data_IF_769049900673
#
_entry.id   IF_769049900673
#
_cell.length_a   1.000
_cell.length_b   1.000
_cell.length_c   1.000
_cell.angle_alpha   90.00
_cell.angle_beta   90.00
_cell.angle_gamma   90.00
#
_symmetry.space_group_name_H-M   'P 1'
#
loop_
_entity.id
_entity.type
_entity.pdbx_description
1 polymer ?
2 branched ?
3 branched ?
4 non-polymer ?
5 water ?
#
# COMPACT_ATOMS: atom_id res chain seq x y z
N UNK A 1 8.06 -7.30 -12.79
CA UNK A 1 7.67 -5.92 -12.39
C UNK A 1 6.22 -5.66 -12.77
N UNK A 2 5.64 -4.61 -12.19
CA UNK A 2 4.29 -4.20 -12.51
C UNK A 2 4.36 -2.75 -12.96
N UNK A 3 3.43 -2.32 -13.81
CA UNK A 3 3.42 -0.95 -14.28
C UNK A 3 2.01 -0.37 -14.38
N UNK A 4 1.94 0.96 -14.34
CA UNK A 4 0.70 1.70 -14.46
C UNK A 4 1.07 3.06 -15.06
N UNK A 5 0.23 3.54 -15.96
CA UNK A 5 0.46 4.81 -16.61
C UNK A 5 -0.80 5.62 -16.39
N UNK A 6 -0.68 6.87 -15.98
CA UNK A 6 -1.87 7.68 -15.77
C UNK A 6 -2.42 8.32 -17.02
N UNK A 7 -1.60 8.34 -18.06
CA UNK A 7 -2.06 8.86 -19.32
C UNK A 7 -3.05 7.83 -19.87
N UNK A 8 -4.30 8.24 -20.05
CA UNK A 8 -5.31 7.34 -20.56
C UNK A 8 -5.89 6.39 -19.53
N UNK A 9 -5.46 6.55 -18.27
CA UNK A 9 -5.92 5.72 -17.18
C UNK A 9 -7.39 5.98 -16.84
N UNK A 10 -8.10 4.91 -16.53
CA UNK A 10 -9.50 5.00 -16.14
C UNK A 10 -9.70 3.91 -15.09
N UNK A 11 -10.92 3.79 -14.53
CA UNK A 11 -11.17 2.75 -13.52
C UNK A 11 -10.73 1.36 -13.95
N UNK A 12 -10.89 1.08 -15.24
CA UNK A 12 -10.52 -0.21 -15.81
C UNK A 12 -9.02 -0.52 -15.69
N UNK A 13 -8.17 0.28 -16.34
CA UNK A 13 -6.72 0.02 -16.29
C UNK A 13 -6.18 0.06 -14.86
N UNK A 14 -6.77 0.92 -14.03
CA UNK A 14 -6.34 1.00 -12.64
C UNK A 14 -6.60 -0.33 -11.93
N UNK A 15 -7.80 -0.86 -12.11
CA UNK A 15 -8.15 -2.14 -11.52
C UNK A 15 -7.19 -3.21 -11.99
N UNK A 16 -6.90 -3.21 -13.29
CA UNK A 16 -5.97 -4.18 -13.86
C UNK A 16 -4.59 -4.08 -13.26
N UNK A 17 -4.10 -2.86 -13.08
CA UNK A 17 -2.81 -2.65 -12.45
C UNK A 17 -2.86 -3.17 -11.01
N UNK A 18 -3.92 -2.85 -10.28
CA UNK A 18 -4.03 -3.33 -8.89
C UNK A 18 -4.11 -4.84 -8.90
N UNK A 19 -4.80 -5.41 -9.88
CA UNK A 19 -4.87 -6.88 -10.00
C UNK A 19 -3.45 -7.44 -10.19
N UNK A 20 -2.67 -6.78 -11.05
CA UNK A 20 -1.30 -7.22 -11.30
C UNK A 20 -0.50 -7.11 -10.02
N UNK A 21 -0.57 -5.93 -9.39
CA UNK A 21 0.14 -5.69 -8.13
C UNK A 21 -0.08 -6.87 -7.18
N UNK A 22 -1.33 -7.30 -7.04
CA UNK A 22 -1.67 -8.42 -6.17
C UNK A 22 -1.03 -9.72 -6.62
N UNK A 23 -1.12 -9.99 -7.92
CA UNK A 23 -0.58 -11.22 -8.49
C UNK A 23 0.93 -11.31 -8.45
N UNK A 24 1.60 -10.17 -8.31
CA UNK A 24 3.05 -10.14 -8.26
C UNK A 24 3.61 -10.63 -6.92
N UNK A 25 2.80 -10.53 -5.87
CA UNK A 25 3.22 -10.97 -4.53
C UNK A 25 3.10 -12.48 -4.45
N UNK A 26 4.16 -13.17 -4.01
CA UNK A 26 4.06 -14.62 -3.92
C UNK A 26 3.46 -15.09 -2.60
N UNK A 27 3.01 -16.33 -2.61
CA UNK A 27 2.39 -16.96 -1.44
C UNK A 27 2.33 -18.43 -1.81
N UNK A 28 2.27 -19.29 -0.80
CA UNK A 28 2.20 -20.71 -1.03
C UNK A 28 0.94 -21.29 -0.42
N UNK A 29 0.28 -20.51 0.42
CA UNK A 29 -0.91 -20.96 1.12
C UNK A 29 -1.98 -19.86 1.03
N UNK A 30 -3.24 -20.26 1.05
CA UNK A 30 -4.36 -19.33 1.06
C UNK A 30 -5.12 -19.62 2.32
N UNK A 31 -5.52 -18.58 3.04
CA UNK A 31 -6.26 -18.80 4.27
C UNK A 31 -7.65 -18.28 4.04
N UNK A 32 -8.61 -19.21 4.05
CA UNK A 32 -10.00 -18.91 3.78
C UNK A 32 -10.09 -18.29 2.41
N UNK A 33 -9.25 -18.80 1.51
CA UNK A 33 -9.22 -18.39 0.13
C UNK A 33 -8.50 -17.06 -0.14
N UNK A 34 -7.77 -16.55 0.85
CA UNK A 34 -7.06 -15.28 0.70
C UNK A 34 -5.55 -15.49 0.70
N UNK A 35 -4.87 -15.04 -0.36
CA UNK A 35 -3.41 -15.23 -0.41
C UNK A 35 -2.76 -14.86 0.92
N UNK A 36 -1.87 -15.72 1.40
CA UNK A 36 -1.18 -15.44 2.65
C UNK A 36 0.22 -15.02 2.27
N UNK A 37 0.63 -13.84 2.70
CA UNK A 37 1.96 -13.35 2.39
C UNK A 37 3.03 -14.13 3.15
N UNK A 38 4.11 -14.44 2.44
CA UNK A 38 5.21 -15.23 3.02
C UNK A 38 5.81 -14.67 4.31
N UNK A 39 6.39 -15.54 5.15
CA UNK A 39 6.98 -15.05 6.39
C UNK A 39 8.16 -14.13 6.04
N UNK A 40 8.87 -14.51 4.97
CA UNK A 40 10.00 -13.75 4.53
C UNK A 40 10.55 -14.30 3.23
N UNK A 41 11.29 -13.47 2.51
CA UNK A 41 11.92 -13.87 1.26
C UNK A 41 13.35 -13.39 1.35
N UNK A 42 14.29 -14.20 0.88
CA UNK A 42 15.69 -13.85 0.98
C UNK A 42 16.23 -13.21 -0.30
N UNK A 43 17.05 -12.17 -0.11
CA UNK A 43 17.70 -11.48 -1.21
C UNK A 43 16.89 -10.46 -1.98
N UNK A 44 17.26 -10.28 -3.25
CA UNK A 44 16.64 -9.32 -4.14
C UNK A 44 15.21 -9.65 -4.47
N UNK A 45 14.85 -10.92 -4.35
CA UNK A 45 13.48 -11.35 -4.67
C UNK A 45 12.46 -10.88 -3.67
N UNK A 46 12.94 -10.33 -2.56
CA UNK A 46 12.07 -9.82 -1.53
C UNK A 46 11.39 -8.53 -1.98
N UNK A 47 11.90 -7.94 -3.05
CA UNK A 47 11.40 -6.66 -3.53
C UNK A 47 10.78 -6.66 -4.92
N UNK A 48 9.62 -6.04 -5.01
CA UNK A 48 8.88 -5.87 -6.25
C UNK A 48 9.02 -4.43 -6.74
N UNK A 49 9.36 -4.28 -8.03
CA UNK A 49 9.51 -2.96 -8.61
C UNK A 49 8.26 -2.53 -9.39
N UNK A 50 7.72 -1.36 -9.03
CA UNK A 50 6.56 -0.78 -9.69
C UNK A 50 7.02 0.42 -10.50
N UNK A 51 6.76 0.39 -11.80
CA UNK A 51 7.11 1.50 -12.65
C UNK A 51 5.84 2.33 -12.78
N UNK A 52 5.90 3.59 -12.38
CA UNK A 52 4.74 4.46 -12.45
C UNK A 52 5.05 5.65 -13.35
N UNK A 53 4.11 5.98 -14.22
CA UNK A 53 4.30 7.09 -15.14
C UNK A 53 3.23 8.14 -14.89
N UNK A 54 3.63 9.40 -14.72
CA UNK A 54 2.62 10.44 -14.53
C UNK A 54 2.01 10.76 -15.89
N UNK A 55 1.02 11.64 -15.92
CA UNK A 55 0.37 12.00 -17.16
C UNK A 55 1.33 12.46 -18.28
N UNK A 56 2.43 13.10 -17.90
CA UNK A 56 3.39 13.57 -18.91
C UNK A 56 4.30 12.46 -19.41
N UNK A 57 4.31 11.34 -18.71
CA UNK A 57 5.14 10.24 -19.13
C UNK A 57 6.41 10.10 -18.32
N UNK A 58 6.59 10.94 -17.31
CA UNK A 58 7.77 10.82 -16.47
C UNK A 58 7.54 9.61 -15.59
N UNK A 59 8.61 8.98 -15.12
CA UNK A 59 8.45 7.78 -14.33
C UNK A 59 9.34 7.67 -13.09
N UNK A 60 8.81 6.97 -12.09
CA UNK A 60 9.57 6.68 -10.89
C UNK A 60 9.37 5.18 -10.74
N UNK A 61 10.33 4.51 -10.14
CA UNK A 61 10.21 3.09 -9.92
C UNK A 61 10.18 2.90 -8.42
N UNK A 62 9.11 2.27 -7.94
CA UNK A 62 8.95 2.07 -6.51
C UNK A 62 9.24 0.63 -6.12
N UNK A 63 10.06 0.43 -5.08
CA UNK A 63 10.40 -0.90 -4.60
C UNK A 63 9.49 -1.24 -3.42
N UNK A 64 8.83 -2.39 -3.52
CA UNK A 64 7.89 -2.84 -2.51
C UNK A 64 8.33 -4.14 -1.87
N UNK A 65 8.17 -4.23 -0.56
CA UNK A 65 8.54 -5.46 0.15
C UNK A 65 7.38 -6.42 -0.04
N UNK A 66 7.58 -7.46 -0.86
CA UNK A 66 6.51 -8.41 -1.15
C UNK A 66 5.97 -9.23 0.03
N UNK A 67 6.59 -9.11 1.21
CA UNK A 67 6.13 -9.86 2.37
C UNK A 67 5.05 -9.11 3.15
N UNK A 68 5.06 -7.78 3.07
CA UNK A 68 4.13 -6.94 3.84
C UNK A 68 3.44 -5.90 2.96
N UNK A 69 4.02 -5.66 1.79
CA UNK A 69 3.59 -4.63 0.84
C UNK A 69 3.89 -3.26 1.45
N UNK A 70 5.10 -3.14 1.98
CA UNK A 70 5.57 -1.85 2.46
C UNK A 70 6.46 -1.28 1.42
N UNK A 71 6.32 0.03 1.19
CA UNK A 71 7.15 0.74 0.24
C UNK A 71 8.49 0.94 0.92
N UNK A 72 9.58 0.61 0.24
CA UNK A 72 10.90 0.78 0.84
C UNK A 72 11.53 2.08 0.40
N UNK A 73 11.37 2.37 -0.89
CA UNK A 73 11.90 3.57 -1.50
C UNK A 73 11.55 3.56 -2.97
N UNK A 74 12.15 4.48 -3.74
CA UNK A 74 11.86 4.58 -5.16
C UNK A 74 13.05 5.19 -5.92
N UNK A 75 12.99 5.14 -7.25
CA UNK A 75 14.04 5.71 -8.09
C UNK A 75 13.45 6.78 -8.98
N UNK A 76 14.02 7.98 -8.88
CA UNK A 76 13.59 9.15 -9.66
C UNK A 76 14.76 9.60 -10.55
N UNK A 77 14.68 9.24 -11.83
CA UNK A 77 15.78 9.50 -12.78
C UNK A 77 16.93 8.78 -12.11
N UNK A 78 17.99 9.49 -11.76
CA UNK A 78 19.21 8.85 -11.28
C UNK A 78 19.46 9.02 -9.79
N UNK A 79 18.43 9.31 -9.02
CA UNK A 79 18.60 9.44 -7.58
C UNK A 79 17.67 8.45 -6.91
N UNK A 80 18.18 7.74 -5.91
CA UNK A 80 17.34 6.81 -5.20
C UNK A 80 16.96 7.44 -3.87
N UNK A 81 15.79 7.08 -3.35
CA UNK A 81 15.32 7.61 -2.08
C UNK A 81 14.73 6.46 -1.30
N UNK A 82 15.15 6.32 -0.04
CA UNK A 82 14.66 5.26 0.84
C UNK A 82 14.25 5.84 2.18
N UNK A 83 13.23 5.27 2.79
CA UNK A 83 12.80 5.75 4.10
C UNK A 83 13.94 5.57 5.07
N UNK A 84 13.82 6.22 6.22
CA UNK A 84 14.86 6.04 7.23
C UNK A 84 14.33 4.94 8.15
N UNK A 85 14.58 3.69 7.77
CA UNK A 85 14.15 2.54 8.57
C UNK A 85 15.05 1.39 8.16
N UNK A 86 15.32 0.47 9.10
CA UNK A 86 16.18 -0.69 8.85
C UNK A 86 15.84 -1.44 7.57
N UNK A 87 14.56 -1.79 7.43
CA UNK A 87 14.07 -2.53 6.28
C UNK A 87 14.45 -1.90 4.94
N UNK A 88 14.31 -0.58 4.85
CA UNK A 88 14.61 0.16 3.63
C UNK A 88 16.11 0.20 3.40
N UNK A 89 16.85 0.34 4.49
CA UNK A 89 18.30 0.39 4.39
C UNK A 89 18.75 -0.97 3.85
N UNK A 90 18.12 -2.03 4.34
CA UNK A 90 18.43 -3.37 3.85
C UNK A 90 18.08 -3.41 2.37
N UNK A 91 16.90 -2.92 2.05
CA UNK A 91 16.41 -2.88 0.69
C UNK A 91 17.35 -2.17 -0.27
N UNK A 92 18.07 -1.18 0.24
CA UNK A 92 19.00 -0.39 -0.59
C UNK A 92 20.22 -1.18 -1.02
N UNK A 93 20.46 -2.33 -0.39
CA UNK A 93 21.59 -3.15 -0.75
C UNK A 93 21.30 -3.95 -2.01
N UNK A 94 20.02 -4.01 -2.38
CA UNK A 94 19.59 -4.77 -3.53
C UNK A 94 19.02 -3.97 -4.69
N UNK A 95 18.16 -2.99 -4.40
CA UNK A 95 17.58 -2.22 -5.50
C UNK A 95 18.20 -0.85 -5.77
N UNK A 96 18.08 -0.45 -7.04
CA UNK A 96 18.60 0.82 -7.56
C UNK A 96 20.06 1.07 -7.19
N UNK A 97 20.87 0.02 -7.18
CA UNK A 97 22.29 0.17 -6.84
C UNK A 97 23.01 1.12 -7.79
N UNK A 98 22.59 1.13 -9.05
CA UNK A 98 23.23 1.98 -10.06
C UNK A 98 22.75 3.44 -10.08
N UNK A 99 21.93 3.86 -9.13
CA UNK A 99 21.52 5.26 -9.09
C UNK A 99 22.80 6.06 -8.83
N UNK A 100 22.85 7.31 -9.28
CA UNK A 100 24.08 8.10 -9.08
C UNK A 100 24.30 8.50 -7.63
N UNK A 101 23.23 8.76 -6.90
CA UNK A 101 23.34 9.09 -5.49
C UNK A 101 22.16 8.52 -4.73
N UNK A 102 22.33 8.29 -3.43
CA UNK A 102 21.24 7.78 -2.63
C UNK A 102 20.91 8.74 -1.52
N UNK A 103 19.65 9.12 -1.44
CA UNK A 103 19.20 10.01 -0.40
C UNK A 103 18.29 9.22 0.51
N UNK A 104 18.48 9.40 1.80
CA UNK A 104 17.64 8.73 2.78
C UNK A 104 16.66 9.84 3.09
N UNK A 105 15.38 9.52 3.18
CA UNK A 105 14.41 10.54 3.62
C UNK A 105 14.82 10.87 5.05
N UNK A 106 14.20 11.90 5.64
CA UNK A 106 14.26 12.18 7.07
C UNK A 106 13.18 11.57 7.99
N UNK A 107 12.58 10.45 7.60
CA UNK A 107 11.48 9.84 8.32
C UNK A 107 11.30 8.43 7.78
N UNK A 108 10.63 7.60 8.56
CA UNK A 108 10.33 6.23 8.16
C UNK A 108 9.05 6.25 7.30
N UNK A 109 8.56 5.07 6.95
CA UNK A 109 7.35 4.98 6.15
C UNK A 109 6.06 4.84 6.94
N UNK A 110 6.16 4.91 8.26
CA UNK A 110 5.01 4.80 9.15
C UNK A 110 4.03 5.96 8.96
N UNK A 111 2.74 5.66 8.88
CA UNK A 111 1.71 6.68 8.71
C UNK A 111 1.84 7.86 9.66
N UNK A 112 2.27 7.59 10.88
CA UNK A 112 2.42 8.65 11.88
C UNK A 112 3.62 9.56 11.64
N UNK A 113 4.75 9.00 11.24
CA UNK A 113 5.93 9.82 10.91
C UNK A 113 5.66 10.62 9.65
N UNK A 114 4.90 10.02 8.72
CA UNK A 114 4.58 10.67 7.45
C UNK A 114 3.64 11.85 7.60
N UNK A 115 2.68 11.71 8.51
CA UNK A 115 1.72 12.77 8.77
C UNK A 115 2.39 13.93 9.47
N UNK A 116 3.38 13.65 10.32
CA UNK A 116 4.12 14.72 10.99
C UNK A 116 4.93 15.49 9.97
N UNK A 117 5.76 14.77 9.22
CA UNK A 117 6.59 15.35 8.17
C UNK A 117 5.70 16.18 7.26
N UNK A 118 4.51 15.67 6.97
CA UNK A 118 3.56 16.35 6.11
C UNK A 118 2.77 17.52 6.73
N UNK A 119 2.61 17.50 8.05
CA UNK A 119 1.89 18.56 8.75
C UNK A 119 0.38 18.45 8.65
N UNK A 120 -0.11 17.23 8.46
CA UNK A 120 -1.54 16.97 8.36
C UNK A 120 -1.75 15.46 8.37
N UNK A 121 -2.89 15.02 8.89
CA UNK A 121 -3.23 13.59 8.87
C UNK A 121 -3.77 13.14 7.50
N UNK A 122 -3.81 11.82 7.29
CA UNK A 122 -4.32 11.24 6.04
C UNK A 122 -5.75 11.74 5.84
N UNK A 123 -6.47 11.86 6.96
CA UNK A 123 -7.85 12.34 7.03
C UNK A 123 -8.12 13.51 6.08
N UNK A 124 -7.19 14.45 6.04
CA UNK A 124 -7.37 15.66 5.25
C UNK A 124 -6.59 15.68 3.94
N UNK A 125 -6.03 14.56 3.51
CA UNK A 125 -5.28 14.55 2.25
C UNK A 125 -6.08 13.86 1.14
N UNK A 126 -6.54 14.62 0.15
CA UNK A 126 -7.31 14.05 -0.96
C UNK A 126 -6.52 13.02 -1.75
N UNK A 127 -7.19 11.93 -2.15
CA UNK A 127 -6.57 10.88 -2.92
C UNK A 127 -7.41 10.56 -4.15
N UNK A 128 -6.82 9.80 -5.05
CA UNK A 128 -7.51 9.47 -6.28
C UNK A 128 -6.41 9.34 -7.31
N UNK A 129 -6.78 9.15 -8.55
CA UNK A 129 -5.78 9.01 -9.61
C UNK A 129 -5.09 10.34 -9.90
N UNK A 130 -5.86 11.45 -9.90
CA UNK A 130 -5.23 12.74 -10.17
C UNK A 130 -4.16 13.00 -9.12
N UNK A 131 -4.50 12.69 -7.87
CA UNK A 131 -3.59 12.87 -6.74
C UNK A 131 -2.37 11.99 -6.91
N UNK A 132 -2.56 10.79 -7.46
CA UNK A 132 -1.42 9.92 -7.69
C UNK A 132 -0.52 10.51 -8.78
N UNK A 133 -1.09 11.28 -9.70
CA UNK A 133 -0.28 11.91 -10.76
C UNK A 133 0.56 13.02 -10.13
N UNK A 134 -0.04 13.73 -9.18
CA UNK A 134 0.68 14.80 -8.49
C UNK A 134 1.85 14.24 -7.72
N UNK A 135 1.59 13.12 -7.05
CA UNK A 135 2.59 12.45 -6.21
C UNK A 135 3.79 12.03 -7.04
N UNK A 136 3.55 11.33 -8.14
CA UNK A 136 4.66 10.91 -8.99
C UNK A 136 5.50 12.13 -9.35
N UNK A 137 4.82 13.20 -9.76
CA UNK A 137 5.46 14.45 -10.14
C UNK A 137 6.32 15.05 -9.05
N UNK A 138 5.81 15.06 -7.81
CA UNK A 138 6.52 15.59 -6.65
C UNK A 138 7.83 14.85 -6.38
N UNK A 139 7.74 13.53 -6.38
CA UNK A 139 8.87 12.69 -6.06
C UNK A 139 9.97 12.69 -7.12
N UNK A 140 9.71 13.24 -8.31
CA UNK A 140 10.74 13.31 -9.35
C UNK A 140 11.83 14.28 -8.90
N UNK A 141 11.43 15.26 -8.10
CA UNK A 141 12.33 16.28 -7.59
C UNK A 141 12.22 16.42 -6.09
N UNK A 142 13.30 16.06 -5.42
CA UNK A 142 13.38 16.05 -3.99
C UNK A 142 12.95 17.25 -3.17
N UNK A 143 12.02 17.00 -2.26
CA UNK A 143 11.41 17.97 -1.36
C UNK A 143 10.96 16.95 -0.32
N UNK A 144 11.59 16.92 0.84
CA UNK A 144 11.12 16.05 1.92
C UNK A 144 9.73 16.38 2.45
N UNK A 145 9.35 17.67 2.52
CA UNK A 145 8.01 17.97 3.02
C UNK A 145 6.92 17.64 2.02
N UNK A 146 7.12 18.01 0.76
CA UNK A 146 6.13 17.71 -0.27
C UNK A 146 6.07 16.20 -0.48
N UNK A 147 7.22 15.54 -0.30
CA UNK A 147 7.35 14.10 -0.47
C UNK A 147 6.53 13.30 0.55
N UNK A 148 6.51 13.75 1.81
CA UNK A 148 5.76 13.06 2.86
C UNK A 148 4.32 12.89 2.42
N UNK A 149 3.74 14.00 1.95
CA UNK A 149 2.38 13.99 1.49
C UNK A 149 2.21 13.19 0.21
N UNK A 150 3.16 13.27 -0.73
CA UNK A 150 3.02 12.49 -1.96
C UNK A 150 3.10 11.02 -1.64
N UNK A 151 3.95 10.70 -0.67
CA UNK A 151 4.14 9.34 -0.24
C UNK A 151 2.90 8.79 0.44
N UNK A 152 2.15 9.63 1.16
CA UNK A 152 0.92 9.16 1.80
C UNK A 152 -0.11 8.89 0.69
N UNK A 153 -0.06 9.69 -0.37
CA UNK A 153 -0.97 9.44 -1.48
C UNK A 153 -0.60 8.12 -2.15
N UNK A 154 0.70 7.94 -2.39
CA UNK A 154 1.20 6.74 -3.08
C UNK A 154 0.90 5.45 -2.32
N UNK A 155 1.16 5.44 -1.01
CA UNK A 155 0.91 4.24 -0.21
C UNK A 155 -0.52 3.74 -0.38
N UNK A 156 -1.45 4.66 -0.22
CA UNK A 156 -2.87 4.38 -0.28
C UNK A 156 -3.36 4.03 -1.67
N UNK A 157 -2.93 4.76 -2.69
CA UNK A 157 -3.38 4.45 -4.05
C UNK A 157 -3.00 2.99 -4.37
N UNK A 158 -1.80 2.56 -3.98
CA UNK A 158 -1.18 1.30 -4.41
C UNK A 158 -1.04 0.02 -3.58
N UNK A 159 -0.47 0.16 -2.39
CA UNK A 159 -0.44 -0.87 -1.36
C UNK A 159 -1.77 -1.13 -0.65
N UNK A 160 -2.43 -0.07 -0.21
CA UNK A 160 -3.72 -0.21 0.49
C UNK A 160 -4.81 -0.69 -0.48
N UNK A 161 -4.67 -0.30 -1.75
CA UNK A 161 -5.61 -0.70 -2.80
C UNK A 161 -5.47 -2.18 -3.14
N UNK A 162 -4.25 -2.70 -3.04
CA UNK A 162 -4.00 -4.11 -3.30
C UNK A 162 -4.53 -4.86 -2.07
N UNK A 163 -4.28 -4.32 -0.89
CA UNK A 163 -4.76 -4.90 0.36
C UNK A 163 -6.27 -5.06 0.45
N UNK A 164 -7.03 -4.02 0.11
CA UNK A 164 -8.49 -4.09 0.18
C UNK A 164 -9.21 -3.70 -1.10
N UNK A 165 -10.13 -4.54 -1.55
CA UNK A 165 -10.89 -4.30 -2.77
C UNK A 165 -11.66 -2.99 -2.61
N UNK A 166 -12.24 -2.79 -1.42
CA UNK A 166 -13.01 -1.58 -1.10
C UNK A 166 -12.23 -0.30 -1.34
N UNK A 167 -10.97 -0.31 -0.92
CA UNK A 167 -10.12 0.85 -1.11
C UNK A 167 -9.80 0.99 -2.62
N UNK A 168 -9.64 -0.14 -3.31
CA UNK A 168 -9.39 -0.10 -4.76
C UNK A 168 -10.62 0.58 -5.39
N UNK A 169 -11.80 0.24 -4.87
CA UNK A 169 -13.06 0.80 -5.33
C UNK A 169 -13.14 2.29 -5.04
N UNK A 170 -12.67 2.66 -3.86
CA UNK A 170 -12.67 4.07 -3.46
C UNK A 170 -11.85 4.89 -4.44
N UNK A 171 -10.70 4.37 -4.84
CA UNK A 171 -9.85 5.07 -5.79
C UNK A 171 -10.42 5.13 -7.20
N UNK A 172 -11.18 4.14 -7.63
CA UNK A 172 -11.75 4.16 -8.97
C UNK A 172 -12.87 5.19 -9.06
N UNK A 173 -13.49 5.52 -7.92
CA UNK A 173 -14.54 6.52 -7.89
C UNK A 173 -13.88 7.88 -7.99
N UNK A 174 -12.60 7.90 -7.63
CA UNK A 174 -11.81 9.11 -7.64
C UNK A 174 -10.85 9.10 -8.86
N UNK A 175 -11.26 8.45 -9.94
CA UNK A 175 -10.43 8.38 -11.14
C UNK A 175 -10.19 9.75 -11.76
N UNK A 176 -11.19 10.61 -11.67
CA UNK A 176 -11.10 11.94 -12.25
C UNK A 176 -11.28 13.07 -11.25
N UNK A 177 -11.44 12.75 -9.97
CA UNK A 177 -11.59 13.76 -8.92
C UNK A 177 -11.12 13.22 -7.58
N UNK A 178 -10.13 13.89 -6.97
CA UNK A 178 -9.61 13.42 -5.70
C UNK A 178 -10.62 13.72 -4.61
N UNK A 179 -10.48 13.01 -3.49
CA UNK A 179 -11.35 13.20 -2.36
C UNK A 179 -10.67 12.60 -1.15
N UNK A 180 -10.84 13.23 0.01
CA UNK A 180 -10.22 12.69 1.19
C UNK A 180 -10.78 11.29 1.36
N UNK A 181 -9.99 10.40 1.96
CA UNK A 181 -10.49 9.04 2.12
C UNK A 181 -11.66 8.95 3.12
N UNK A 182 -12.60 8.04 2.82
CA UNK A 182 -13.69 7.81 3.73
C UNK A 182 -13.03 7.26 4.99
N UNK A 183 -13.72 7.38 6.12
CA UNK A 183 -13.15 6.89 7.36
C UNK A 183 -13.05 5.37 7.38
N UNK A 184 -13.85 4.71 6.55
CA UNK A 184 -13.83 3.25 6.45
C UNK A 184 -12.47 2.86 5.87
N UNK A 185 -11.96 3.73 4.99
CA UNK A 185 -10.68 3.51 4.34
C UNK A 185 -9.55 3.60 5.34
N UNK A 186 -9.55 4.67 6.13
CA UNK A 186 -8.53 4.83 7.17
C UNK A 186 -8.65 3.68 8.17
N UNK A 187 -9.89 3.31 8.50
CA UNK A 187 -10.15 2.21 9.43
C UNK A 187 -9.54 0.90 8.95
N UNK A 188 -9.75 0.59 7.67
CA UNK A 188 -9.20 -0.63 7.07
C UNK A 188 -7.69 -0.61 7.06
N UNK A 189 -7.10 0.54 6.69
CA UNK A 189 -5.65 0.68 6.65
C UNK A 189 -5.07 0.41 8.03
N UNK A 190 -5.66 1.04 9.03
CA UNK A 190 -5.24 0.88 10.44
C UNK A 190 -5.43 -0.56 10.93
N UNK A 191 -6.41 -1.28 10.39
CA UNK A 191 -6.71 -2.64 10.83
C UNK A 191 -6.16 -3.80 10.01
N UNK A 192 -5.44 -3.54 8.91
CA UNK A 192 -4.90 -4.63 8.08
C UNK A 192 -4.12 -5.67 8.88
N UNK A 193 -3.24 -5.19 9.74
CA UNK A 193 -2.43 -6.07 10.58
C UNK A 193 -3.34 -6.98 11.44
N UNK A 194 -4.18 -6.37 12.26
CA UNK A 194 -5.08 -7.11 13.13
C UNK A 194 -6.02 -8.08 12.40
N UNK A 195 -6.53 -7.64 11.27
CA UNK A 195 -7.41 -8.49 10.48
C UNK A 195 -6.65 -9.69 9.95
N UNK A 196 -5.40 -9.47 9.54
CA UNK A 196 -4.57 -10.54 9.03
C UNK A 196 -4.31 -11.54 10.13
N UNK A 197 -4.06 -11.07 11.33
CA UNK A 197 -3.82 -11.94 12.46
C UNK A 197 -5.05 -12.79 12.77
N UNK A 198 -6.18 -12.13 13.01
CA UNK A 198 -7.42 -12.84 13.33
C UNK A 198 -7.93 -13.76 12.23
N UNK A 199 -7.58 -13.50 10.98
CA UNK A 199 -8.01 -14.40 9.90
C UNK A 199 -7.26 -15.72 10.06
N UNK A 200 -5.97 -15.61 10.33
CA UNK A 200 -5.13 -16.78 10.52
C UNK A 200 -5.45 -17.51 11.80
N UNK A 201 -5.76 -16.78 12.87
CA UNK A 201 -6.11 -17.41 14.13
C UNK A 201 -7.44 -18.16 14.06
N UNK A 202 -8.35 -17.67 13.22
CA UNK A 202 -9.66 -18.28 13.04
C UNK A 202 -9.54 -19.72 12.52
N UNK A 203 -8.52 -19.95 11.71
CA UNK A 203 -8.21 -21.24 11.08
C UNK A 203 -8.37 -22.48 11.99
N UNK A 204 -8.07 -22.38 13.28
CA UNK A 204 -8.26 -23.54 14.13
C UNK A 204 -9.21 -23.19 15.26
N UNK A 205 -10.03 -22.17 15.00
CA UNK A 205 -11.01 -21.67 15.94
C UNK A 205 -12.31 -21.61 15.15
N UNK A 206 -12.44 -22.54 14.21
CA UNK A 206 -13.61 -22.67 13.34
C UNK A 206 -14.06 -21.40 12.64
N UNK A 207 -13.11 -20.55 12.25
CA UNK A 207 -13.47 -19.32 11.58
C UNK A 207 -13.93 -18.21 12.50
N UNK A 208 -13.80 -18.42 13.81
CA UNK A 208 -14.16 -17.41 14.78
C UNK A 208 -12.88 -16.65 15.14
N UNK A 209 -13.00 -15.32 15.30
CA UNK A 209 -11.86 -14.51 15.70
C UNK A 209 -11.64 -14.68 17.19
N UNK A 210 -10.38 -14.79 17.60
CA UNK A 210 -10.07 -14.91 19.01
C UNK A 210 -10.42 -13.56 19.64
N UNK A 211 -10.09 -12.49 18.93
CA UNK A 211 -10.37 -11.12 19.35
C UNK A 211 -11.05 -10.41 18.17
N UNK A 212 -12.26 -9.85 18.40
CA UNK A 212 -13.04 -9.15 17.38
C UNK A 212 -12.37 -7.84 16.99
N UNK A 213 -12.51 -7.47 15.71
CA UNK A 213 -11.95 -6.22 15.20
C UNK A 213 -13.04 -5.16 15.12
N UNK A 214 -12.73 -3.94 15.56
CA UNK A 214 -13.70 -2.87 15.47
C UNK A 214 -13.36 -2.04 14.25
N UNK A 215 -14.33 -1.87 13.36
CA UNK A 215 -14.15 -1.10 12.14
C UNK A 215 -15.23 -0.05 12.03
N UNK A 216 -15.07 0.77 11.00
CA UNK A 216 -16.02 1.80 10.66
C UNK A 216 -16.42 1.37 9.26
N UNK A 217 -17.73 1.28 9.01
CA UNK A 217 -18.21 0.82 7.70
C UNK A 217 -18.55 1.90 6.68
N UNK A 218 -19.01 1.46 5.51
CA UNK A 218 -19.38 2.32 4.40
C UNK A 218 -20.18 3.54 4.85
N UNK A 219 -21.25 3.28 5.58
CA UNK A 219 -22.16 4.32 6.09
C UNK A 219 -21.57 5.15 7.24
N UNK A 220 -20.35 4.80 7.65
CA UNK A 220 -19.68 5.53 8.72
C UNK A 220 -20.06 5.11 10.12
N UNK A 221 -20.51 3.87 10.28
CA UNK A 221 -20.91 3.36 11.58
C UNK A 221 -19.92 2.36 12.16
N UNK A 222 -19.82 2.36 13.47
CA UNK A 222 -18.93 1.46 14.20
C UNK A 222 -19.46 0.04 14.07
N UNK A 223 -18.61 -0.89 13.67
CA UNK A 223 -19.03 -2.27 13.52
C UNK A 223 -17.96 -3.24 13.99
N UNK A 224 -18.40 -4.36 14.57
CA UNK A 224 -17.51 -5.40 15.07
C UNK A 224 -17.38 -6.55 14.07
N UNK A 225 -16.16 -7.01 13.85
CA UNK A 225 -15.96 -8.15 12.97
C UNK A 225 -15.54 -9.32 13.88
N UNK A 226 -16.41 -10.32 13.98
CA UNK A 226 -16.16 -11.48 14.83
C UNK A 226 -15.73 -12.84 14.22
N UNK A 227 -15.92 -13.00 12.92
CA UNK A 227 -15.57 -14.24 12.24
C UNK A 227 -15.45 -14.04 10.74
N UNK A 228 -14.97 -15.08 10.07
CA UNK A 228 -14.78 -15.06 8.63
C UNK A 228 -15.97 -14.91 7.70
N UNK A 229 -17.21 -14.90 8.19
CA UNK A 229 -18.36 -14.78 7.27
C UNK A 229 -18.67 -13.33 6.91
N UNK A 230 -17.94 -12.40 7.53
CA UNK A 230 -18.14 -10.98 7.27
C UNK A 230 -17.69 -10.64 5.86
N UNK A 231 -18.40 -9.71 5.22
CA UNK A 231 -18.05 -9.29 3.88
C UNK A 231 -16.59 -8.86 3.86
N UNK A 232 -16.12 -8.28 4.97
CA UNK A 232 -14.74 -7.82 5.05
C UNK A 232 -13.79 -8.95 4.71
N UNK A 233 -14.10 -10.16 5.20
CA UNK A 233 -13.28 -11.34 4.94
C UNK A 233 -13.63 -12.09 3.64
N UNK A 234 -14.92 -12.11 3.32
CA UNK A 234 -15.40 -12.79 2.13
C UNK A 234 -15.12 -12.04 0.84
N UNK A 235 -15.19 -10.70 0.88
CA UNK A 235 -15.00 -9.86 -0.30
C UNK A 235 -13.80 -8.89 -0.28
N UNK A 236 -13.72 -8.09 0.78
CA UNK A 236 -12.70 -7.04 0.91
C UNK A 236 -11.18 -7.13 1.00
N UNK A 237 -10.68 -7.71 2.09
CA UNK A 237 -9.27 -8.04 2.20
C UNK A 237 -8.80 -8.99 1.08
N UNK A 238 -7.68 -8.65 0.44
CA UNK A 238 -7.15 -9.43 -0.68
C UNK A 238 -5.77 -10.06 -0.45
N UNK A 239 -5.08 -9.58 0.57
CA UNK A 239 -3.74 -10.08 0.92
C UNK A 239 -3.68 -10.12 2.45
N UNK A 240 -2.99 -11.10 3.01
CA UNK A 240 -2.89 -11.24 4.46
C UNK A 240 -1.44 -11.13 4.95
N UNK A 241 -1.26 -10.34 5.99
CA UNK A 241 0.06 -10.18 6.59
C UNK A 241 0.30 -11.40 7.43
N UNK A 242 1.36 -12.15 7.09
CA UNK A 242 1.73 -13.36 7.81
C UNK A 242 1.96 -13.04 9.29
N UNK A 243 1.34 -13.81 10.19
CA UNK A 243 1.51 -13.54 11.62
C UNK A 243 2.97 -13.67 12.05
N UNK A 244 3.79 -14.32 11.24
CA UNK A 244 5.20 -14.45 11.59
C UNK A 244 5.87 -13.06 11.54
N UNK A 245 5.09 -12.06 11.11
CA UNK A 245 5.55 -10.68 10.98
C UNK A 245 4.66 -9.74 11.80
N UNK A 246 3.91 -10.30 12.75
CA UNK A 246 3.04 -9.50 13.60
C UNK A 246 3.33 -9.72 15.08
X LIG B 1 -20.03 -13.92 13.20
X LIG B 1 -20.99 -14.18 14.37
X LIG B 1 -22.42 -14.23 13.91
X LIG B 1 -22.73 -12.97 13.15
X LIG B 1 -21.77 -12.79 11.97
X LIG B 1 -22.02 -11.47 11.27
X LIG B 1 -19.96 -15.43 16.15
X LIG B 1 -19.33 -16.75 16.56
X LIG B 1 -20.67 -15.43 15.04
X LIG B 1 -23.27 -14.32 15.04
X LIG B 1 -24.08 -13.05 12.68
X LIG B 1 -20.41 -12.75 12.46
X LIG B 1 -20.86 -10.98 10.61
X LIG B 1 -19.78 -14.43 16.84
X LIG B 2 -24.96 -12.08 13.34
X LIG B 2 -25.95 -11.40 12.38
X LIG B 2 -26.34 -10.02 12.85
X LIG B 2 -26.89 -10.03 14.29
X LIG B 2 -26.42 -11.26 15.09
X LIG B 2 -27.33 -12.48 14.98
X LIG B 2 -25.90 -12.03 10.08
X LIG B 2 -25.59 -11.60 8.65
X LIG B 2 -25.37 -11.32 11.06
X LIG B 2 -27.35 -9.54 11.97
X LIG B 2 -26.47 -8.84 14.99
X LIG B 2 -25.08 -11.63 14.69
X LIG B 2 -27.40 -13.17 16.23
X LIG B 2 -26.62 -13.00 10.27
X LIG C 1 5.28 -0.17 11.84
X LIG C 1 4.81 -0.10 10.34
X LIG C 1 5.74 0.76 9.39
X LIG C 1 7.20 0.61 9.88
X LIG C 1 8.23 1.16 8.90
X LIG C 1 6.81 0.10 12.10
X LIG C 1 7.14 0.36 13.48
X LIG C 1 4.85 -1.44 12.39
X LIG C 1 3.40 0.24 10.29
X LIG C 1 5.70 0.47 7.95
X LIG C 1 7.32 1.14 11.22
X LIG C 1 9.33 1.62 9.70
X LIG C 2 4.90 1.29 7.03
X LIG C 2 5.27 1.17 5.49
X LIG C 2 4.12 1.80 4.56
X LIG C 2 2.62 1.83 5.17
X LIG C 2 2.72 2.06 6.66
X LIG C 2 1.52 2.09 7.61
X LIG C 2 6.71 1.46 5.13
X LIG C 2 4.31 1.37 3.09
X LIG C 2 1.73 0.69 5.04
X LIG C 2 3.48 0.98 7.16
X LIG C 2 1.98 2.70 8.85
X LIG D 1 -6.19 10.42 -12.97
X LIG D 1 -5.29 11.47 -12.69
X LIG D 1 -5.72 9.66 -14.20
X LIG D 1 -4.47 10.16 -14.61
X LIG D 1 -6.73 9.80 -15.32
X LIG D 1 -6.24 9.18 -16.49
#
# INVERSE_FOLDING_TARGET
DVSFRLSGADPSSYGMFIKDLRNALPHTEKVYNIPLLLPSVSGAGRYLLMHLFNYDGNTITVAVDVTNVYIMGYLALTTSYFFNEPAADLASQYVFRSARRKITLPYSGNYERLQIAAGKPREKIPIGLPALDTAISTLLHYDSTAAAGALLVLIQTTAEAARFKYIEQQIQERAYRDEVPSSATISLENSWSGLSKQIQLAQGNNGVFRTPTVLVDSKGNRVQITNVTSNVVTSNIQLLLNTKNI
NAG C1 C2 C3 C4 C5 C6 C7 C8 N2 O3 O4 O5 O6 O7
NAG C1 C2 C3 C4 C5 C6 C7 C8 N2 O3 O4 O5 O6 O7
BGC C2 C3 C4 C5 C6 C1 O1 O2 O3 O4 O5 O6
GAL C1 C2 C3 C4 C5 C6 O2 O3 O4 O5 O6
GOL C1 O1 C2 O2 C3 O3
#
